data_IF_699945990549
#
_entry.id   IF_699945990549
#
_cell.length_a   1.000
_cell.length_b   1.000
_cell.length_c   1.000
_cell.angle_alpha   90.00
_cell.angle_beta   90.00
_cell.angle_gamma   90.00
#
_symmetry.space_group_name_H-M   'P 1'
#
loop_
_entity.id
_entity.type
_entity.pdbx_description
1 polymer ?
#
# COMPACT_ATOMS: atom_id res chain seq x y z
N UNK A 1 -13.38 -15.66 -2.79
CA UNK A 1 -12.61 -15.34 -3.61
C UNK A 1 -11.48 -14.53 -3.24
N UNK A 2 -11.57 -12.88 -3.41
CA UNK A 2 -10.48 -12.19 -3.11
C UNK A 2 -10.01 -12.21 -1.86
N UNK A 3 -10.45 -12.35 -0.97
CA UNK A 3 -9.30 -12.06 0.45
C UNK A 3 -8.75 -13.39 0.64
N UNK A 4 -8.66 -14.57 -0.19
CA UNK A 4 -7.76 -15.36 -0.08
C UNK A 4 -7.08 -15.52 -1.43
N UNK A 5 -7.85 -14.66 -2.62
CA UNK A 5 -6.46 -14.37 -3.95
C UNK A 5 -4.95 -13.74 -3.15
N UNK A 6 -5.83 -12.60 -2.41
CA UNK A 6 -4.61 -11.56 -2.15
C UNK A 6 -3.97 -12.14 -1.20
N UNK A 7 -4.27 -13.07 0.32
CA UNK A 7 -3.40 -13.53 0.87
C UNK A 7 -2.21 -14.66 0.56
N UNK A 8 -2.75 -15.23 -0.74
CA UNK A 8 -2.21 -16.28 -1.54
C UNK A 8 -1.06 -15.15 -2.23
N UNK A 9 -1.70 -14.26 -3.05
CA UNK A 9 -0.31 -13.79 -3.55
C UNK A 9 0.36 -12.83 -2.35
N UNK A 10 0.01 -11.98 -1.37
CA UNK A 10 1.52 -12.05 -0.70
C UNK A 10 2.32 -13.37 -0.06
N UNK A 11 1.46 -14.19 0.14
CA UNK A 11 2.50 -15.32 0.94
C UNK A 11 3.42 -16.01 -0.44
N UNK A 12 3.18 -15.88 -1.67
CA UNK A 12 3.84 -16.28 -2.42
C UNK A 12 5.38 -14.87 -2.63
N UNK A 13 5.10 -13.68 -2.35
CA UNK A 13 6.17 -12.66 -1.96
C UNK A 13 6.76 -12.75 -1.01
N UNK A 14 6.02 -12.68 -0.29
CA UNK A 14 6.86 -13.10 1.05
C UNK A 14 7.91 -14.49 1.42
N UNK A 15 7.78 -15.45 0.62
CA UNK A 15 8.95 -16.21 0.50
C UNK A 15 9.75 -16.03 -0.57
N UNK A 16 10.02 -15.30 -1.17
CA UNK A 16 10.97 -14.62 -2.36
C UNK A 16 11.65 -13.25 -1.89
N UNK A 17 10.80 -12.33 -0.76
CA UNK A 17 11.36 -11.21 -0.21
C UNK A 17 11.62 -10.65 1.32
N UNK A 18 12.54 -11.60 1.82
CA UNK A 18 12.60 -11.48 3.20
C UNK A 18 12.43 -9.82 3.47
N UNK A 19 11.58 -9.33 4.39
CA UNK A 19 11.19 -8.31 4.70
C UNK A 19 10.32 -7.49 4.23
N UNK A 20 9.21 -8.50 3.15
CA UNK A 20 8.55 -7.52 2.40
C UNK A 20 7.12 -7.20 3.67
N UNK A 21 7.11 -5.31 2.70
CA UNK A 21 5.92 -4.71 3.52
C UNK A 21 4.90 -4.35 2.00
N UNK A 22 4.32 -4.80 2.82
CA UNK A 22 2.83 -4.70 2.10
C UNK A 22 2.23 -3.12 2.45
N UNK A 23 1.86 -2.44 1.35
CA UNK A 23 0.70 -1.03 0.98
C UNK A 23 -0.51 -1.79 0.55
N UNK A 24 -1.94 -1.22 1.37
CA UNK A 24 -3.18 -1.41 1.25
C UNK A 24 -3.62 0.02 0.68
N UNK A 25 -3.81 -0.04 -0.57
CA UNK A 25 -4.60 1.40 -0.21
C UNK A 25 -5.94 1.33 -1.02
N UNK A 26 -6.61 2.71 -1.67
CA UNK A 26 -8.11 2.74 -2.37
C UNK A 26 -9.12 2.56 -1.34
N UNK A 27 -10.18 2.76 -1.63
CA UNK A 27 -11.75 2.90 -1.04
C UNK A 27 -12.34 1.60 -0.26
N UNK A 28 -12.02 0.30 -0.94
CA UNK A 28 -11.97 -1.14 -0.37
C UNK A 28 -11.48 -1.47 1.13
N UNK A 29 -10.12 -0.64 1.78
CA UNK A 29 -9.36 -1.06 2.08
C UNK A 29 -9.96 -1.20 3.80
N UNK A 30 -10.78 -0.57 4.13
CA UNK A 30 -11.39 -0.86 5.40
C UNK A 30 -12.00 -1.96 5.63
N UNK A 31 -12.63 -2.40 4.82
CA UNK A 31 -12.85 -4.00 4.68
C UNK A 31 -11.87 -5.32 4.55
N UNK A 32 -10.18 -5.03 3.74
CA UNK A 32 -9.25 -5.54 4.23
C UNK A 32 -8.07 -6.04 4.94
N UNK A 33 -8.36 -4.39 5.72
CA UNK A 33 -7.25 -3.80 6.99
C UNK A 33 -7.54 -5.31 7.66
N UNK A 34 -8.64 -5.34 8.58
CA UNK A 34 -9.02 -5.93 9.51
C UNK A 34 -8.31 -7.06 9.67
N UNK A 35 -8.51 -7.92 8.11
CA UNK A 35 -7.87 -9.42 8.03
C UNK A 35 -6.93 -9.93 7.66
N UNK A 36 -5.54 -8.90 7.18
CA UNK A 36 -4.71 -9.30 6.66
C UNK A 36 -3.82 -8.79 7.63
N UNK A 37 -2.51 -9.49 8.13
CA UNK A 37 -1.99 -9.32 9.36
C UNK A 37 -1.22 -7.97 9.31
N UNK A 38 -0.53 -7.93 10.59
CA UNK A 38 0.15 -6.66 10.65
C UNK A 38 1.56 -6.48 10.11
N UNK A 39 2.15 -6.91 8.62
CA UNK A 39 3.16 -6.01 7.72
C UNK A 39 2.17 -5.24 6.98
N UNK A 40 0.85 -5.12 6.67
CA UNK A 40 0.08 -4.51 5.93
C UNK A 40 0.34 -2.98 5.98
N UNK A 41 0.26 -2.12 5.46
CA UNK A 41 -0.11 -0.94 6.36
C UNK A 41 -1.30 0.05 5.13
N UNK A 42 -1.77 0.42 5.99
CA UNK A 42 -3.79 0.92 4.81
C UNK A 42 -2.97 2.43 4.83
N UNK A 43 -3.27 3.10 3.41
CA UNK A 43 -3.21 4.40 3.26
C UNK A 43 -4.11 4.70 1.82
N UNK A 44 -5.33 5.26 2.79
CA UNK A 44 -6.20 5.25 1.79
C UNK A 44 -6.71 5.96 0.48
N UNK A 45 -5.21 7.35 0.47
CA UNK A 45 -5.49 8.36 -0.03
C UNK A 45 -3.80 8.22 -1.20
N UNK A 46 -3.58 7.60 -1.40
CA UNK A 46 -1.67 7.34 -1.20
C UNK A 46 -1.02 8.05 -2.74
N UNK A 47 -2.34 7.79 -3.67
CA UNK A 47 -2.14 8.96 -4.77
C UNK A 47 -1.98 10.17 -4.60
N UNK A 48 -3.04 10.76 -4.13
CA UNK A 48 -2.99 12.23 -3.66
C UNK A 48 -1.73 12.46 -2.95
N UNK A 49 -1.60 11.89 -1.86
CA UNK A 49 -0.37 11.86 -1.00
C UNK A 49 0.77 12.19 -2.20
N UNK A 50 1.54 11.25 -2.65
CA UNK A 50 2.41 11.03 -3.99
C UNK A 50 2.13 12.30 -4.77
N UNK A 51 0.83 12.61 -5.30
CA UNK A 51 0.71 13.62 -6.75
C UNK A 51 1.38 15.11 -5.69
N UNK A 52 0.80 15.51 -4.21
CA UNK A 52 1.37 16.65 -3.20
C UNK A 52 2.66 16.88 -3.31
N UNK A 53 3.03 15.34 -3.05
CA UNK A 53 5.13 15.26 -2.51
C UNK A 53 5.48 15.56 -4.26
N UNK A 54 5.14 15.20 -5.30
CA UNK A 54 5.91 15.56 -6.12
C UNK A 54 5.56 16.79 -6.53
N UNK A 55 4.49 17.35 -6.71
CA UNK A 55 4.04 19.08 -6.50
C UNK A 55 5.07 19.90 -6.10
N UNK A 56 5.38 19.49 -4.45
CA UNK A 56 6.00 20.32 -3.47
C UNK A 56 7.59 19.92 -4.06
N UNK A 57 7.71 18.84 -4.31
CA UNK A 57 9.19 18.67 -4.59
C UNK A 57 9.85 19.58 -5.62
N UNK A 58 8.62 19.87 -6.95
CA UNK A 58 8.76 20.67 -8.12
C UNK A 58 8.65 21.80 -8.33
N UNK A 59 7.89 22.73 -7.42
CA UNK A 59 7.51 23.62 -7.08
C UNK A 59 8.87 24.29 -5.86
N UNK A 60 8.90 23.83 -4.67
CA UNK A 60 10.03 24.42 -3.57
C UNK A 60 10.86 24.45 -4.62
N UNK A 61 11.87 23.26 -5.38
CA UNK A 61 12.80 23.30 -6.13
C UNK A 61 12.63 24.77 -6.79
N UNK A 62 11.99 25.71 -7.00
CA UNK A 62 11.75 26.54 -8.46
C UNK A 62 11.91 27.87 -7.25
N UNK A 63 12.46 27.63 -6.28
CA UNK A 63 12.00 28.83 -4.98
C UNK A 63 13.59 29.36 -4.85
#
# INVERSE_FOLDING_TARGET
GIREEVKGTIGIYENRYPGLRVVLTGGDMNYFDKYLKSNIFAVSNLVLVGLKDILRHNVENLR
#
